data_IF_900362333868
#
_entry.id   IF_900362333868
#
_cell.length_a   1.000
_cell.length_b   1.000
_cell.length_c   1.000
_cell.angle_alpha   90.00
_cell.angle_beta   90.00
_cell.angle_gamma   90.00
#
_symmetry.space_group_name_H-M   'P 1'
#
loop_
_entity.id
_entity.type
_entity.pdbx_description
1 polymer ?
#
# COMPACT_ATOMS: atom_id res chain seq x y z
N UNK A 1 -10.57 37.35 10.59
CA UNK A 1 -9.34 38.07 11.39
C UNK A 1 -8.02 37.48 12.15
N UNK A 2 -7.53 36.79 11.79
CA UNK A 2 -6.13 36.44 12.15
C UNK A 2 -5.42 35.85 11.66
N UNK A 3 -4.70 36.28 10.28
CA UNK A 3 -4.23 35.55 9.26
C UNK A 3 -2.96 36.77 8.95
N UNK A 4 -3.14 38.24 9.32
CA UNK A 4 -2.47 38.98 8.59
C UNK A 4 -1.47 39.26 9.68
N UNK A 5 -1.31 38.61 10.83
CA UNK A 5 -0.38 39.44 11.93
C UNK A 5 0.89 38.29 11.78
N UNK A 6 1.03 37.42 11.36
CA UNK A 6 2.21 36.86 11.56
C UNK A 6 2.95 37.11 9.57
N UNK A 7 2.70 37.65 8.89
CA UNK A 7 3.55 37.93 7.94
C UNK A 7 3.64 39.32 8.56
N UNK A 8 3.73 40.38 8.94
CA UNK A 8 4.14 41.13 9.54
C UNK A 8 5.17 41.27 10.38
N UNK A 9 5.18 40.05 11.06
CA UNK A 9 6.30 39.87 11.88
C UNK A 9 8.06 39.72 11.30
N UNK A 10 7.87 39.10 10.22
CA UNK A 10 8.67 38.76 9.45
C UNK A 10 9.82 39.74 8.75
N UNK A 11 8.54 40.64 8.08
CA UNK A 11 9.25 42.01 7.66
C UNK A 11 9.82 42.65 8.44
N UNK A 12 9.90 42.96 10.00
CA UNK A 12 10.54 43.92 10.57
C UNK A 12 11.90 43.79 10.83
N UNK A 13 12.54 42.34 10.77
CA UNK A 13 13.96 41.41 10.97
C UNK A 13 14.37 41.81 9.73
N UNK A 14 14.25 42.53 8.77
CA UNK A 14 15.18 42.08 7.51
C UNK A 14 16.23 44.02 7.80
N UNK A 15 15.41 44.65 8.75
CA UNK A 15 15.90 46.07 8.14
C UNK A 15 17.51 46.33 8.98
N UNK A 16 17.89 45.80 9.78
CA UNK A 16 18.89 45.78 10.74
C UNK A 16 20.20 45.01 10.65
N UNK A 17 21.00 45.20 9.93
CA UNK A 17 22.16 44.12 9.69
C UNK A 17 22.58 43.34 8.45
N UNK A 18 23.59 43.96 7.65
CA UNK A 18 24.43 43.26 6.58
C UNK A 18 23.47 42.31 5.40
N UNK A 19 24.17 42.89 4.75
CA UNK A 19 24.08 41.68 3.49
C UNK A 19 24.74 40.35 3.50
N UNK A 20 23.60 39.36 4.32
CA UNK A 20 24.02 38.38 4.25
C UNK A 20 22.47 37.57 3.62
N UNK A 21 22.73 37.28 2.58
CA UNK A 21 21.88 36.94 0.83
C UNK A 21 21.50 35.44 1.80
N UNK A 22 20.84 34.89 2.93
CA UNK A 22 20.56 33.43 2.71
C UNK A 22 19.77 33.15 1.60
N UNK A 23 20.65 32.74 0.48
CA UNK A 23 19.75 32.08 -0.24
C UNK A 23 19.06 30.07 0.94
N UNK A 24 17.77 30.74 1.44
CA UNK A 24 17.30 30.04 1.95
C UNK A 24 16.28 29.80 0.19
N UNK A 25 16.90 28.99 -0.24
CA UNK A 25 15.64 28.17 -1.51
C UNK A 25 14.63 27.45 -0.21
N UNK A 26 13.38 28.54 -0.19
CA UNK A 26 12.08 27.90 0.83
C UNK A 26 11.39 26.77 -0.43
N UNK A 27 11.99 25.74 0.05
CA UNK A 27 11.56 24.32 -0.97
C UNK A 27 9.71 24.50 -0.93
N UNK A 28 9.27 24.58 -1.90
CA UNK A 28 7.95 25.17 -2.03
C UNK A 28 7.21 24.02 -2.45
N UNK A 29 6.71 23.76 -0.82
CA UNK A 29 6.29 22.44 -0.15
C UNK A 29 4.85 22.25 -1.15
N UNK A 30 5.08 20.99 -2.09
CA UNK A 30 3.72 21.09 -2.72
C UNK A 30 2.44 20.57 -2.33
N UNK A 31 2.43 19.56 -1.09
CA UNK A 31 1.52 18.82 -0.25
C UNK A 31 1.62 18.84 1.21
N UNK A 32 0.70 19.01 1.96
CA UNK A 32 0.24 18.61 2.93
C UNK A 32 -0.63 18.03 3.82
N UNK A 33 -0.35 16.27 4.40
CA UNK A 33 -0.98 15.46 4.62
C UNK A 33 -2.00 16.07 6.24
N UNK A 34 -2.70 15.06 5.93
CA UNK A 34 -3.60 15.26 7.51
C UNK A 34 -2.87 15.00 8.80
N UNK A 35 -1.38 14.46 8.85
CA UNK A 35 -0.48 14.79 9.76
C UNK A 35 0.38 15.53 9.99
N UNK A 36 0.55 16.49 8.83
CA UNK A 36 1.11 18.08 8.67
C UNK A 36 2.22 17.50 8.45
N UNK A 37 2.85 16.13 7.45
CA UNK A 37 3.85 16.22 6.62
C UNK A 37 3.47 16.85 5.87
N UNK A 38 5.05 17.67 5.45
CA UNK A 38 5.11 18.52 4.35
C UNK A 38 5.79 17.75 3.22
N UNK A 39 5.48 17.57 2.19
CA UNK A 39 6.03 16.93 0.80
C UNK A 39 6.35 17.42 -0.71
N UNK A 40 7.61 17.69 -0.90
CA UNK A 40 8.01 18.68 -2.12
C UNK A 40 6.96 17.76 -3.55
N UNK A 41 6.80 18.15 -4.66
CA UNK A 41 6.75 17.38 -5.71
C UNK A 41 6.97 16.00 -6.00
N UNK A 42 7.87 16.01 -5.87
CA UNK A 42 8.84 14.94 -6.01
C UNK A 42 8.46 13.57 -5.32
N UNK A 43 8.71 14.05 -3.84
CA UNK A 43 7.83 12.99 -2.64
C UNK A 43 6.71 12.67 -3.10
N UNK A 44 5.70 14.02 -3.22
CA UNK A 44 4.47 13.23 -3.34
C UNK A 44 4.13 12.73 -4.49
N UNK A 45 4.67 12.77 -5.78
CA UNK A 45 5.07 11.19 -7.08
C UNK A 45 5.04 10.63 -6.39
N UNK A 46 6.79 10.41 -6.12
CA UNK A 46 7.08 8.84 -5.72
C UNK A 46 6.39 8.12 -4.82
N UNK A 47 5.52 9.29 -3.38
CA UNK A 47 4.21 8.27 -2.68
C UNK A 47 3.27 7.75 -3.77
N UNK A 48 2.66 8.54 -4.59
CA UNK A 48 1.09 8.41 -5.63
C UNK A 48 1.98 7.01 -6.38
N UNK A 49 3.49 6.86 -6.89
CA UNK A 49 3.74 5.74 -7.41
C UNK A 49 3.86 4.25 -6.79
N UNK A 50 4.37 4.64 -5.46
CA UNK A 50 3.94 3.85 -4.11
C UNK A 50 2.84 3.33 -3.45
N UNK A 51 2.13 3.96 -3.20
CA UNK A 51 0.80 4.14 -2.40
C UNK A 51 0.14 4.59 -3.29
N UNK A 52 -1.40 4.60 -2.42
CA UNK A 52 -2.45 5.48 -3.04
C UNK A 52 -2.61 6.94 -2.34
N UNK A 53 -3.85 7.93 -2.96
CA UNK A 53 -3.79 9.26 -2.68
C UNK A 53 -4.49 9.19 -1.05
N UNK A 54 -4.93 8.05 -0.51
CA UNK A 54 -5.87 8.17 0.74
C UNK A 54 -4.78 7.79 1.12
N UNK A 55 -3.78 6.98 1.35
CA UNK A 55 -2.72 6.06 2.21
C UNK A 55 -1.86 7.53 2.46
N UNK A 56 -1.33 8.63 1.48
CA UNK A 56 -0.11 9.77 1.68
C UNK A 56 -0.94 10.42 2.66
N UNK A 57 -2.24 10.76 3.11
CA UNK A 57 -2.77 11.80 4.25
C UNK A 57 -2.46 10.96 5.25
N UNK A 58 -2.57 9.46 5.51
CA UNK A 58 -2.16 9.21 6.59
C UNK A 58 -0.46 8.61 6.91
N UNK A 59 0.22 8.96 6.04
CA UNK A 59 1.40 9.11 6.26
C UNK A 59 2.20 10.07 7.56
N UNK A 60 2.65 8.80 8.50
CA UNK A 60 3.11 9.40 9.36
C UNK A 60 4.61 10.04 9.62
N UNK A 61 5.37 10.73 10.58
CA UNK A 61 6.52 11.14 10.32
C UNK A 61 7.46 9.78 10.44
N UNK A 62 7.24 8.89 11.31
CA UNK A 62 7.90 7.62 11.39
C UNK A 62 8.09 7.22 9.89
N UNK A 63 6.71 7.23 9.46
CA UNK A 63 7.32 6.64 7.84
C UNK A 63 7.81 8.01 7.15
N UNK A 64 7.42 8.82 6.99
CA UNK A 64 8.31 9.46 5.50
C UNK A 64 9.94 9.86 6.06
N UNK A 65 10.30 9.59 7.90
CA UNK A 65 11.97 9.73 8.09
C UNK A 65 12.39 8.26 8.00
N UNK A 66 11.98 7.00 7.71
CA UNK A 66 12.40 5.70 7.15
C UNK A 66 12.19 6.19 5.67
N UNK A 67 11.60 6.87 4.94
CA UNK A 67 11.69 6.48 3.34
C UNK A 67 13.15 7.66 3.04
N UNK A 68 13.37 8.57 3.61
CA UNK A 68 14.32 9.94 3.62
C UNK A 68 15.49 9.21 4.39
N UNK A 69 15.68 8.58 5.43
CA UNK A 69 16.88 8.14 5.76
C UNK A 69 17.67 6.84 4.76
N UNK A 70 16.61 6.04 4.54
CA UNK A 70 17.34 4.85 3.61
C UNK A 70 17.08 5.13 2.22
N UNK A 71 17.15 6.80 1.88
CA UNK A 71 17.37 7.07 0.69
C UNK A 71 16.55 6.68 -0.61
N UNK A 72 15.07 6.25 -0.68
CA UNK A 72 14.38 5.66 -1.07
C UNK A 72 13.44 6.77 -1.90
N UNK A 73 13.72 8.30 -2.00
CA UNK A 73 12.67 9.07 -2.69
C UNK A 73 13.86 9.01 -3.91
N UNK A 74 15.15 8.83 -4.02
CA UNK A 74 16.44 9.00 -5.08
C UNK A 74 16.17 7.43 -5.77
N UNK A 75 15.50 6.70 -5.53
CA UNK A 75 15.19 5.47 -6.05
C UNK A 75 13.76 5.47 -7.09
N UNK A 76 13.97 4.80 -7.84
CA UNK A 76 12.51 4.45 -8.98
C UNK A 76 11.81 3.28 -7.85
N UNK A 77 10.33 3.77 -8.23
CA UNK A 77 9.38 2.72 -7.98
C UNK A 77 9.04 1.96 -8.68
N UNK A 78 8.85 0.54 -8.84
CA UNK A 78 8.84 0.18 -10.09
C UNK A 78 7.33 -0.96 -9.60
N UNK A 79 6.32 -0.46 -10.10
CA UNK A 79 4.97 -1.26 -10.65
C UNK A 79 5.29 -1.71 -12.34
N UNK A 80 5.33 -3.07 -12.49
CA UNK A 80 4.68 -3.63 -14.06
C UNK A 80 3.61 -3.83 -13.83
N UNK A 81 3.10 -2.86 -15.01
CA UNK A 81 1.97 -2.79 -15.29
C UNK A 81 1.61 -4.68 -16.38
N UNK A 82 0.86 -5.39 -15.95
CA UNK A 82 -0.15 -6.38 -16.85
C UNK A 82 -0.51 -6.30 -17.85
N UNK A 83 0.12 -6.07 -18.97
CA UNK A 83 -0.19 -6.44 -20.05
C UNK A 83 -0.66 -7.84 -20.38
N UNK A 84 -2.24 -8.19 -20.59
CA UNK A 84 -2.58 -9.30 -20.67
C UNK A 84 -2.56 -10.45 -21.78
N UNK A 85 -1.58 -9.98 -22.61
CA UNK A 85 -1.32 -10.80 -23.77
C UNK A 85 -0.35 -11.90 -23.37
N UNK A 86 0.58 -12.14 -22.19
CA UNK A 86 1.23 -12.73 -22.20
C UNK A 86 1.58 -13.50 -20.96
N UNK A 87 1.28 -14.53 -20.74
CA UNK A 87 0.92 -16.20 -19.93
C UNK A 87 2.24 -16.43 -19.01
N UNK A 88 3.37 -16.16 -19.18
CA UNK A 88 4.31 -16.18 -19.16
C UNK A 88 5.47 -14.83 -17.74
N UNK A 89 4.68 -13.87 -18.18
CA UNK A 89 5.36 -12.34 -17.50
C UNK A 89 4.05 -11.89 -16.10
N UNK A 90 3.63 -12.09 -15.36
CA UNK A 90 3.05 -12.41 -13.93
C UNK A 90 3.57 -10.55 -13.60
N UNK A 91 2.93 -9.93 -14.24
CA UNK A 91 3.11 -8.18 -13.98
C UNK A 91 2.45 -7.68 -12.77
N UNK A 92 3.00 -7.07 -11.79
CA UNK A 92 2.96 -6.38 -10.56
C UNK A 92 1.34 -5.55 -10.24
N UNK A 93 0.40 -5.94 -11.53
CA UNK A 93 -0.99 -5.16 -11.43
C UNK A 93 -1.51 -6.39 -11.99
N UNK A 94 -2.85 -7.08 -11.49
CA UNK A 94 -4.02 -7.21 -11.87
C UNK A 94 -5.26 -6.56 -11.91
N UNK A 95 -5.96 -6.42 -12.70
CA UNK A 95 -7.56 -6.01 -12.90
C UNK A 95 -7.90 -6.96 -13.22
N UNK A 96 -9.45 -6.70 -12.75
CA UNK A 96 -10.51 -7.17 -13.15
C UNK A 96 -12.06 -6.05 -13.37
N UNK A 97 -12.81 -6.22 -13.93
CA UNK A 97 -13.88 -5.21 -14.19
C UNK A 97 -14.11 -4.49 -13.10
N UNK A 98 -14.12 -5.27 -11.43
CA UNK A 98 -14.48 -4.63 -10.34
C UNK A 98 -13.24 -3.81 -9.17
N UNK A 99 -12.39 -5.39 -9.91
CA UNK A 99 -11.22 -5.02 -8.56
C UNK A 99 -9.85 -4.77 -9.19
N UNK A 100 -8.74 -4.60 -8.68
CA UNK A 100 -7.47 -4.10 -8.75
C UNK A 100 -6.56 -4.85 -7.61
N UNK A 101 -5.38 -4.93 -8.00
CA UNK A 101 -4.54 -5.51 -7.02
C UNK A 101 -2.89 -4.81 -7.72
N UNK A 102 -2.29 -4.67 -7.17
CA UNK A 102 -1.21 -3.84 -7.79
C UNK A 102 -0.17 -4.16 -6.15
N UNK A 103 0.69 -4.04 -6.58
CA UNK A 103 2.46 -4.59 -5.92
C UNK A 103 3.44 -3.02 -6.39
N UNK A 104 3.97 -2.22 -5.75
CA UNK A 104 5.19 -2.05 -5.88
C UNK A 104 6.34 -2.13 -4.89
N UNK A 105 7.29 -2.00 -5.22
CA UNK A 105 9.03 -2.23 -4.80
C UNK A 105 9.26 -0.86 -4.55
N UNK A 106 10.30 -0.61 -4.05
CA UNK A 106 11.75 0.23 -3.92
C UNK A 106 12.28 -0.24 -3.02
N UNK A 107 13.49 -0.42 -3.58
CA UNK A 107 14.95 -0.93 -3.04
C UNK A 107 16.09 -0.28 -2.77
N UNK A 108 16.92 -0.28 -1.59
CA UNK A 108 17.88 0.10 -1.40
C UNK A 108 19.15 -0.75 -0.79
N UNK A 109 19.51 -1.12 0.74
CA UNK A 109 20.01 -2.37 0.90
C UNK A 109 19.03 -3.06 1.44
N UNK A 110 17.64 -2.84 1.73
CA UNK A 110 16.49 -3.73 1.48
C UNK A 110 15.73 -3.41 1.16
N UNK A 111 14.42 -3.68 0.53
CA UNK A 111 13.59 -4.17 -0.27
C UNK A 111 11.91 -3.24 0.70
N UNK A 112 11.64 -2.02 0.26
CA UNK A 112 10.21 -1.99 0.82
C UNK A 112 8.90 -2.05 -0.42
N UNK A 113 8.37 -3.08 0.15
CA UNK A 113 6.99 -3.30 -0.49
C UNK A 113 5.71 -2.46 -0.14
N UNK A 114 4.91 -2.48 -0.48
CA UNK A 114 3.16 -1.66 -0.82
C UNK A 114 2.46 -2.76 -1.48
N UNK A 115 1.20 -3.56 -1.20
CA UNK A 115 0.40 -3.99 -1.70
C UNK A 115 -0.88 -3.55 -1.62
N UNK A 116 -1.44 -2.70 -2.73
CA UNK A 116 -2.81 -2.08 -2.60
C UNK A 116 -3.97 -2.83 -3.72
N UNK A 117 -4.98 -3.30 -2.89
CA UNK A 117 -6.23 -4.04 -3.35
C UNK A 117 -7.12 -3.06 -3.31
N UNK A 118 -7.75 -2.71 -4.13
CA UNK A 118 -9.09 -1.44 -4.86
C UNK A 118 -10.25 -2.06 -5.58
N UNK A 119 -11.29 -1.78 -4.87
CA UNK A 119 -12.49 -1.68 -5.54
C UNK A 119 -12.96 -0.48 -6.90
N UNK A 120 -12.78 -1.19 -8.03
CA UNK A 120 -13.51 -0.01 -8.89
C UNK A 120 -14.96 -0.36 -8.99
N UNK A 121 -15.60 -0.90 -8.44
CA UNK A 121 -17.10 -1.11 -8.68
C UNK A 121 -16.94 -2.05 -7.02
N UNK A 122 -18.55 -1.38 -6.12
CA UNK A 122 -19.18 -1.07 -4.97
C UNK A 122 -19.48 -2.69 -5.33
N UNK A 123 -19.18 -3.71 -4.42
CA UNK A 123 -19.46 -4.99 -4.11
C UNK A 123 -21.06 -4.87 -3.30
N UNK A 124 -21.89 -5.97 -3.81
CA UNK A 124 -22.92 -6.46 -3.22
C UNK A 124 -22.81 -6.83 -1.76
N UNK A 125 -21.83 -7.60 -1.97
CA UNK A 125 -21.72 -8.88 -0.68
C UNK A 125 -20.23 -8.17 0.24
N UNK A 126 -20.74 -8.02 1.45
CA UNK A 126 -20.02 -7.32 2.45
C UNK A 126 -20.09 -8.41 3.83
N UNK A 127 -18.39 -8.79 3.64
CA UNK A 127 -18.30 -10.07 4.53
C UNK A 127 -16.72 -9.73 4.80
N UNK A 128 -15.88 -10.97 4.37
CA UNK A 128 -13.93 -10.68 4.99
C UNK A 128 -13.84 -11.54 3.64
N UNK A 129 -12.85 -10.34 3.33
CA UNK A 129 -12.22 -10.16 2.23
C UNK A 129 -10.39 -10.88 2.82
N UNK A 130 -9.87 -11.24 1.94
CA UNK A 130 -8.55 -11.78 2.28
C UNK A 130 -7.04 -11.64 1.44
N UNK A 131 -6.47 -10.88 1.63
CA UNK A 131 -4.83 -10.42 1.20
C UNK A 131 -3.85 -11.44 1.71
N UNK A 132 -3.51 -12.22 0.74
CA UNK A 132 -2.37 -12.90 1.29
C UNK A 132 -1.04 -12.71 0.08
N UNK A 133 0.10 -12.95 0.82
CA UNK A 133 1.52 -12.73 0.66
C UNK A 133 2.16 -13.81 0.99
N UNK A 134 2.95 -14.30 -0.17
CA UNK A 134 3.92 -15.45 -0.27
C UNK A 134 5.42 -15.00 -0.45
N UNK A 135 6.56 -14.99 0.45
CA UNK A 135 7.83 -14.46 0.02
C UNK A 135 8.84 -16.26 -0.52
N UNK A 136 9.00 -16.17 -1.08
CA UNK A 136 10.04 -17.19 -1.64
C UNK A 136 11.35 -16.75 -1.43
N UNK A 137 12.24 -17.52 -0.50
CA UNK A 137 13.52 -17.34 -0.34
C UNK A 137 13.85 -15.85 0.88
N UNK A 138 12.80 -15.71 1.78
CA UNK A 138 12.97 -14.71 2.81
C UNK A 138 12.57 -14.49 3.75
N UNK A 139 12.19 -13.44 4.46
CA UNK A 139 11.50 -13.54 5.69
C UNK A 139 10.96 -11.49 5.77
N UNK A 140 9.91 -11.57 6.24
CA UNK A 140 9.76 -10.72 6.71
C UNK A 140 10.18 -9.78 7.46
N UNK A 141 10.04 -8.17 7.43
CA UNK A 141 10.92 -7.50 8.60
C UNK A 141 9.66 -6.25 8.34
N UNK A 142 9.64 -5.33 9.09
CA UNK A 142 9.16 -4.44 9.53
C UNK A 142 7.60 -4.44 9.00
N UNK A 143 6.60 -5.47 9.66
CA UNK A 143 5.40 -5.29 8.91
C UNK A 143 4.65 -4.61 9.57
N UNK A 144 4.01 -3.60 8.26
CA UNK A 144 2.85 -2.26 9.08
C UNK A 144 1.67 -3.19 8.75
N UNK A 145 0.48 -2.51 9.42
CA UNK A 145 -0.46 -3.11 9.95
C UNK A 145 -1.14 -2.48 8.58
N UNK A 146 -2.44 -3.67 7.91
CA UNK A 146 -2.88 -3.42 6.96
C UNK A 146 -4.36 -2.26 7.08
N UNK A 147 -4.33 -1.08 6.15
CA UNK A 147 -5.22 -0.56 5.89
C UNK A 147 -6.02 -0.17 5.67
N UNK A 148 -7.43 -0.40 6.08
CA UNK A 148 -8.57 -0.20 4.65
C UNK A 148 -8.97 0.82 5.18
N UNK A 149 -9.28 1.41 3.49
CA UNK A 149 -10.52 2.93 3.14
C UNK A 149 -11.38 2.69 2.78
N UNK A 150 -12.74 3.26 3.29
CA UNK A 150 -13.73 3.07 2.65
C UNK A 150 -14.43 5.07 2.30
N UNK A 151 -14.39 5.18 1.18
CA UNK A 151 -14.60 6.42 0.74
C UNK A 151 -13.90 7.07 0.91
N UNK A 152 -12.65 7.10 1.11
CA UNK A 152 -11.24 7.97 1.56
C UNK A 152 -11.09 7.92 3.48
N UNK A 153 -11.74 7.35 3.56
CA UNK A 153 -11.69 7.39 5.57
C UNK A 153 -11.22 5.98 5.50
N UNK A 154 -10.15 5.87 6.62
CA UNK A 154 -9.48 4.97 7.39
C UNK A 154 -10.38 4.29 8.02
N UNK A 155 -10.73 2.75 7.97
CA UNK A 155 -11.34 2.38 8.79
C UNK A 155 -10.93 0.99 9.10
N UNK A 156 -10.46 0.92 10.54
CA UNK A 156 -9.89 -0.45 11.82
C UNK A 156 -10.61 -1.65 11.35
N UNK A 157 -10.66 -2.38 10.11
CA UNK A 157 -11.07 -3.83 10.47
C UNK A 157 -10.20 -4.94 9.94
N UNK A 158 -9.01 -4.51 9.99
CA UNK A 158 -8.35 -5.70 9.39
C UNK A 158 -7.65 -6.44 10.31
N UNK A 159 -7.03 -8.04 10.24
CA UNK A 159 -6.07 -8.68 11.15
C UNK A 159 -5.21 -9.14 10.20
N UNK A 160 -4.17 -8.93 10.80
CA UNK A 160 -2.77 -10.01 10.46
C UNK A 160 -2.48 -10.83 10.89
N UNK A 161 -1.87 -12.31 10.09
CA UNK A 161 -1.85 -13.42 10.45
C UNK A 161 -0.09 -13.68 9.80
N UNK A 162 1.04 -13.81 10.20
CA UNK A 162 2.04 -14.17 10.11
C UNK A 162 2.53 -15.62 10.29
N UNK A 163 3.06 -16.30 9.27
CA UNK A 163 4.15 -17.40 9.12
C UNK A 163 5.60 -17.22 9.00
N UNK A 164 6.47 -18.24 8.58
CA UNK A 164 7.47 -17.59 8.55
C UNK A 164 7.93 -16.76 6.90
N UNK A 165 7.34 -17.59 5.92
CA UNK A 165 7.45 -16.82 4.49
C UNK A 165 6.13 -16.77 4.05
N UNK A 166 5.28 -16.31 5.20
CA UNK A 166 3.26 -16.01 4.29
C UNK A 166 2.64 -14.40 5.43
N UNK A 167 2.16 -14.26 4.76
CA UNK A 167 1.38 -13.07 5.69
C UNK A 167 -0.13 -13.24 4.68
N UNK A 168 -1.04 -13.50 5.97
CA UNK A 168 -2.84 -13.14 5.58
C UNK A 168 -2.91 -11.77 6.45
N UNK A 169 -3.99 -11.16 5.44
CA UNK A 169 -4.78 -10.24 6.11
C UNK A 169 -5.69 -10.57 5.91
N UNK A 170 -6.80 -10.45 6.85
CA UNK A 170 -8.41 -10.88 7.02
C UNK A 170 -8.88 -9.55 7.19
N UNK A 171 -10.11 -9.13 6.39
CA UNK A 171 -10.62 -7.85 6.01
C UNK A 171 -12.28 -8.07 6.43
N UNK A 172 -12.66 -7.35 7.60
CA UNK A 172 -13.73 -7.11 7.58
C UNK A 172 -14.84 -5.99 6.64
N UNK A 173 -15.48 -6.27 5.97
CA UNK A 173 -15.77 -4.99 4.93
C UNK A 173 -16.55 -4.55 5.63
N UNK A 174 -16.91 -2.92 5.47
CA UNK A 174 -17.70 -2.11 5.94
C UNK A 174 -19.06 -2.48 5.45
N UNK A 175 -20.33 -2.19 6.02
CA UNK A 175 -21.73 -2.30 5.43
C UNK A 175 -22.00 -0.86 4.57
N UNK A 176 -21.66 -0.25 4.66
CA UNK A 176 -21.57 0.92 3.17
C UNK A 176 -20.30 1.06 2.60
N UNK A 177 -20.36 2.51 1.88
CA UNK A 177 -19.18 2.77 0.66
C UNK A 177 -19.11 2.56 -0.44
N UNK A 178 -18.57 2.87 -1.41
CA UNK A 178 -18.58 2.88 -2.74
C UNK A 178 -17.56 2.54 -3.56
N UNK A 179 -16.60 2.97 -2.35
CA UNK A 179 -14.70 2.81 -2.64
C UNK A 179 -14.37 2.05 -1.75
N UNK A 180 -13.81 1.04 -1.82
CA UNK A 180 -12.42 0.43 -0.98
C UNK A 180 -11.02 0.13 -1.63
N UNK A 181 -10.38 0.63 -0.76
CA UNK A 181 -8.70 0.56 -1.07
C UNK A 181 -8.50 -0.29 0.26
N UNK A 182 -7.63 -0.95 0.05
CA UNK A 182 -6.67 -1.78 1.37
C UNK A 182 -5.38 -1.56 1.03
N UNK A 183 -4.47 -1.17 1.78
CA UNK A 183 -2.71 -1.10 1.47
C UNK A 183 -2.29 -1.56 2.72
N UNK A 184 -1.47 -2.83 2.07
CA UNK A 184 -0.76 -3.10 3.26
C UNK A 184 1.08 -3.05 3.03
N UNK A 185 1.81 -2.89 3.49
CA UNK A 185 3.46 -2.68 2.91
C UNK A 185 4.21 -3.53 4.41
N UNK A 186 5.03 -3.55 3.86
CA UNK A 186 6.33 -4.30 4.50
C UNK A 186 8.08 -4.03 4.12
N UNK A 187 8.81 -4.54 4.77
CA UNK A 187 10.03 -5.04 4.27
C UNK A 187 10.95 -6.11 4.78
N UNK A 188 11.67 -6.33 3.18
CA UNK A 188 12.42 -7.46 2.82
C UNK A 188 13.31 -8.31 2.59
N UNK A 189 14.29 -8.38 2.82
CA UNK A 189 15.79 -8.53 2.31
C UNK A 189 15.87 -8.59 0.88
N UNK A 190 16.62 -7.92 -0.35
CA UNK A 190 16.81 -7.59 -1.46
C UNK A 190 17.13 -9.47 -2.18
N UNK A 191 15.88 -10.32 -1.65
CA UNK A 191 16.37 -11.58 -2.17
C UNK A 191 14.90 -12.10 -2.65
N UNK A 192 14.40 -13.34 -3.45
CA UNK A 192 13.37 -13.94 -3.63
C UNK A 192 12.33 -13.05 -4.55
N UNK A 193 11.11 -13.65 -4.35
CA UNK A 193 10.04 -13.67 -5.35
C UNK A 193 9.08 -13.42 -4.55
N UNK A 194 7.97 -12.28 -4.33
CA UNK A 194 7.15 -11.65 -3.77
C UNK A 194 5.74 -12.07 -4.50
N UNK A 195 4.81 -13.02 -3.91
CA UNK A 195 3.35 -13.59 -4.58
C UNK A 195 2.13 -13.14 -3.24
N UNK A 196 1.49 -11.87 -4.24
CA UNK A 196 0.50 -11.52 -3.70
C UNK A 196 -1.12 -11.58 -4.16
N UNK A 197 -2.17 -12.08 -3.46
CA UNK A 197 -3.14 -12.47 -4.12
C UNK A 197 -4.61 -11.79 -3.51
N UNK A 198 -5.58 -11.27 -3.87
CA UNK A 198 -6.76 -10.64 -3.33
C UNK A 198 -7.47 -11.53 -3.89
N UNK A 199 -8.29 -11.98 -2.60
CA UNK A 199 -9.58 -12.66 -2.45
C UNK A 199 -10.85 -12.30 -1.90
N UNK A 200 -11.72 -12.34 -2.73
CA UNK A 200 -13.20 -11.27 -2.73
C UNK A 200 -13.79 -12.60 -1.98
N UNK A 201 -14.62 -12.62 -1.34
CA UNK A 201 -15.83 -13.37 -0.53
C UNK A 201 -17.34 -12.76 -1.63
N UNK A 202 -17.73 -14.15 -2.25
CA UNK A 202 -18.86 -13.65 -3.23
C UNK A 202 -19.70 -14.09 -2.57
N UNK A 203 -20.06 -14.36 -1.25
CA UNK A 203 -21.16 -14.93 -0.08
C UNK A 203 -20.85 -14.70 1.28
N UNK A 204 -21.92 -14.49 2.26
CA UNK A 204 -21.45 -14.74 3.65
C UNK A 204 -20.58 -15.33 4.20
N UNK A 205 -19.41 -15.15 4.86
CA UNK A 205 -18.94 -16.11 5.05
C UNK A 205 -18.09 -15.43 7.06
N UNK A 206 -18.18 -16.33 7.83
CA UNK A 206 -17.75 -15.59 9.09
C UNK A 206 -16.52 -16.48 9.14
N UNK A 207 -16.38 -15.69 10.23
CA UNK A 207 -14.26 -14.65 10.48
C UNK A 207 -13.57 -16.71 10.62
N UNK A 208 -14.31 -16.93 11.40
CA UNK A 208 -14.12 -18.68 11.42
C UNK A 208 -13.61 -19.24 10.23
N UNK A 209 -14.80 -18.99 9.28
CA UNK A 209 -14.43 -19.87 7.90
C UNK A 209 -13.73 -18.95 7.21
N UNK A 210 -13.15 -17.85 7.13
CA UNK A 210 -12.44 -17.10 5.89
C UNK A 210 -11.07 -17.07 6.49
N UNK A 211 -10.96 -18.49 7.24
CA UNK A 211 -9.41 -18.66 7.85
C UNK A 211 -9.39 -20.12 7.24
N UNK A 212 -10.00 -20.49 6.94
CA UNK A 212 -9.79 -21.81 6.32
C UNK A 212 -9.10 -21.92 5.14
N UNK A 213 -7.90 -22.05 5.51
CA UNK A 213 -6.77 -22.06 4.21
C UNK A 213 -5.37 -22.05 4.74
N UNK A 214 -4.72 -23.43 3.74
CA UNK A 214 -3.00 -22.57 4.00
C UNK A 214 -2.58 -22.36 2.83
N UNK A 215 -1.04 -21.42 3.45
CA UNK A 215 -0.10 -20.84 2.36
C UNK A 215 -0.08 -21.92 1.00
N UNK A 216 -0.29 -21.57 -0.31
CA UNK A 216 0.46 -22.05 -1.41
C UNK A 216 0.73 -21.01 -2.37
N UNK A 217 1.77 -21.50 -3.01
CA UNK A 217 2.06 -20.76 -4.51
C UNK A 217 1.70 -21.48 -5.53
N UNK A 218 0.19 -20.91 -6.26
CA UNK A 218 -0.48 -21.83 -7.14
C UNK A 218 0.02 -20.39 -8.51
N UNK A 219 0.01 -21.49 -9.55
CA UNK A 219 0.22 -21.23 -11.03
C UNK A 219 0.54 -19.67 -11.47
N UNK A 220 -0.81 -18.73 -10.77
CA UNK A 220 -1.09 -17.67 -11.45
C UNK A 220 -0.80 -16.53 -10.48
N UNK A 221 -0.10 -16.55 -9.35
CA UNK A 221 0.47 -16.00 -8.12
C UNK A 221 -0.59 -16.35 -6.81
N UNK A 222 -1.64 -17.14 -7.27
CA UNK A 222 -2.47 -17.54 -5.70
C UNK A 222 -1.76 -18.41 -4.75
N UNK A 223 -2.06 -17.23 -3.50
CA UNK A 223 -1.36 -17.78 -2.31
C UNK A 223 -2.08 -18.09 -1.60
N UNK A 224 -3.63 -18.63 -1.52
CA UNK A 224 -4.56 -19.34 -0.83
C UNK A 224 -4.67 -20.59 -1.64
N UNK A 225 -4.37 -21.67 -0.36
CA UNK A 225 -5.35 -22.96 -1.12
C UNK A 225 -6.28 -23.06 -0.33
N UNK A 226 -7.59 -22.80 -0.44
CA UNK A 226 -9.04 -23.06 0.59
C UNK A 226 -9.55 -24.46 0.40
N UNK A 227 -9.65 -24.86 1.87
CA UNK A 227 -10.64 -25.78 1.98
C UNK A 227 -11.72 -26.22 1.06
N UNK A 228 -12.03 -26.91 1.15
CA UNK A 228 -12.80 -27.67 -0.31
C UNK A 228 -14.55 -27.25 0.07
N UNK A 229 -14.73 -26.59 1.59
CA UNK A 229 -15.82 -26.17 2.08
C UNK A 229 -15.99 -24.89 1.96
N UNK A 230 -15.09 -23.73 1.53
CA UNK A 230 -15.05 -22.50 2.24
C UNK A 230 -14.35 -22.01 0.08
N UNK A 231 -13.92 -22.86 -0.65
CA UNK A 231 -13.05 -22.37 -1.85
C UNK A 231 -14.45 -21.66 -2.48
N UNK A 232 -15.63 -22.29 -2.51
CA UNK A 232 -16.94 -21.30 -3.68
C UNK A 232 -17.08 -20.60 -2.94
N UNK A 233 -16.79 -20.02 -1.66
CA UNK A 233 -16.93 -18.94 -1.05
C UNK A 233 -16.46 -17.58 -1.60
N UNK A 234 -15.42 -17.78 -2.15
CA UNK A 234 -14.22 -17.17 -2.54
C UNK A 234 -14.05 -16.27 -3.97
N UNK A 235 -14.08 -15.45 -5.16
CA UNK A 235 -13.91 -15.28 -6.31
C UNK A 235 -12.23 -15.80 -6.64
N UNK A 236 -11.59 -16.28 -7.99
CA UNK A 236 -10.62 -16.69 -8.42
C UNK A 236 -9.85 -15.23 -9.10
N UNK A 237 -9.96 -14.32 -8.30
CA UNK A 237 -8.92 -13.62 -8.66
C UNK A 237 -7.39 -14.03 -9.14
N UNK A 238 -6.88 -13.42 -10.30
CA UNK A 238 -5.36 -13.66 -9.90
C UNK A 238 -4.72 -13.36 -9.30
N UNK A 239 -3.55 -13.74 -8.79
CA UNK A 239 -2.20 -13.16 -8.07
C UNK A 239 -1.66 -11.87 -8.65
N UNK A 240 -0.44 -11.38 -8.10
CA UNK A 240 0.59 -10.58 -8.78
C UNK A 240 2.08 -10.98 -8.08
N UNK A 241 3.31 -11.14 -8.81
CA UNK A 241 4.14 -11.33 -8.21
C UNK A 241 5.34 -10.66 -8.77
N UNK A 242 6.39 -10.35 -7.84
CA UNK A 242 7.47 -9.60 -8.21
C UNK A 242 8.76 -10.16 -7.64
N UNK A 243 9.71 -9.91 -8.56
CA UNK A 243 11.56 -10.12 -8.36
C UNK A 243 12.05 -9.58 -7.46
N UNK A 244 12.40 -10.03 -6.32
CA UNK A 244 13.18 -8.61 -5.65
C UNK A 244 14.84 -8.84 -6.20
N UNK A 245 15.02 -9.27 -7.06
CA UNK A 245 16.67 -9.32 -7.84
C UNK A 245 16.96 -8.24 -8.43
#
# INVERSE_FOLDING_TARGET
>A
LKGDNMKKIFYLLIVLGGTLTLNVNAEEYFYKNKNGILLNENEYKFFKDFYTENYIDYITEDIYNDFLNNGFFDKKVFSTEYNGSNLLTRGAVHETNSKLIRMSKVCSSHCKISIVAKWKKSSVVRSYDLIGIYLEGGNFENISYAKLFSDGTCVENTETKKTDNALSTTIKLPTKGNSLEIIQSFDVKKSGIIYSSYQHAKKSISLANSRKFSFSKYGYGNVYLFDESVRSYYDAMQGVSINLN
#
